data_IF_132226935707
#
_entry.id   IF_132226935707
#
_cell.length_a   1.000
_cell.length_b   1.000
_cell.length_c   1.000
_cell.angle_alpha   90.00
_cell.angle_beta   90.00
_cell.angle_gamma   90.00
#
_symmetry.space_group_name_H-M   'P 1'
#
loop_
_entity.id
_entity.type
_entity.pdbx_description
1 polymer ?
#
# COMPACT_ATOMS: atom_id res chain seq x y z
N UNK A 1 20.42 -16.06 2.99
CA UNK A 1 20.36 -16.46 1.49
C UNK A 1 19.52 -15.38 1.20
N UNK A 2 19.95 -14.10 0.62
CA UNK A 2 19.36 -12.88 -0.07
C UNK A 2 18.57 -13.62 -1.21
N UNK A 3 17.71 -13.52 -1.71
CA UNK A 3 16.76 -13.76 -2.79
C UNK A 3 16.90 -12.51 -3.70
N UNK A 4 17.52 -12.45 -4.89
CA UNK A 4 17.91 -12.25 -5.73
C UNK A 4 16.21 -11.48 -6.33
N UNK A 5 16.31 -10.29 -5.85
CA UNK A 5 14.70 -9.67 -6.20
C UNK A 5 13.99 -10.10 -7.90
N UNK A 6 13.50 -10.68 -8.32
CA UNK A 6 12.95 -11.29 -9.68
C UNK A 6 12.52 -9.60 -10.33
N UNK A 7 12.23 -9.79 -11.67
CA UNK A 7 12.37 -8.39 -12.53
C UNK A 7 10.59 -8.70 -11.58
N UNK A 8 9.83 -8.98 -11.64
CA UNK A 8 8.45 -8.82 -11.18
C UNK A 8 8.47 -8.57 -9.60
N UNK A 9 9.80 -8.68 -8.47
CA UNK A 9 9.72 -7.85 -7.09
C UNK A 9 10.08 -6.27 -7.77
N UNK A 10 10.66 -6.54 -8.03
CA UNK A 10 11.27 -4.78 -8.73
C UNK A 10 10.71 -4.24 -9.02
N UNK A 11 9.08 -4.43 -9.82
CA UNK A 11 7.67 -4.35 -10.55
C UNK A 11 7.29 -3.78 -9.37
N UNK A 12 6.49 -4.76 -8.49
CA UNK A 12 5.90 -4.80 -7.33
C UNK A 12 6.47 -3.56 -7.04
N UNK A 13 7.56 -3.30 -6.18
CA UNK A 13 8.72 -2.74 -5.06
C UNK A 13 8.45 -1.05 -6.02
N UNK A 14 8.99 -1.18 -7.28
CA UNK A 14 8.36 0.19 -7.56
C UNK A 14 6.87 1.28 -7.72
N UNK A 15 6.14 0.17 -8.13
CA UNK A 15 4.59 0.57 -7.99
C UNK A 15 4.08 0.70 -6.34
N UNK A 16 4.32 -0.20 -5.61
CA UNK A 16 4.25 0.19 -3.99
C UNK A 16 5.21 1.70 -3.89
N UNK A 17 6.27 2.20 -4.42
CA UNK A 17 6.81 3.10 -4.24
C UNK A 17 6.06 4.44 -5.06
N UNK A 18 5.42 4.46 -5.86
CA UNK A 18 4.68 5.20 -6.53
C UNK A 18 3.21 5.21 -5.55
N UNK A 19 2.52 4.51 -5.52
CA UNK A 19 1.58 4.82 -4.43
C UNK A 19 1.51 5.12 -3.26
N UNK A 20 3.06 4.90 -2.76
CA UNK A 20 3.48 6.21 -1.49
C UNK A 20 3.38 7.24 -1.45
N UNK A 21 4.16 7.80 -3.19
CA UNK A 21 4.43 8.81 -3.40
C UNK A 21 2.99 10.07 -3.17
N UNK A 22 2.21 9.05 -3.95
CA UNK A 22 0.87 9.81 -5.00
C UNK A 22 0.09 10.09 -3.40
N UNK A 23 -0.09 9.11 -2.42
CA UNK A 23 -1.35 9.11 -1.08
C UNK A 23 -0.15 10.05 -0.41
N UNK A 24 1.23 10.38 0.07
CA UNK A 24 1.80 10.65 1.05
C UNK A 24 1.33 12.45 0.69
N UNK A 25 1.00 13.06 -0.32
CA UNK A 25 0.44 14.71 -0.59
C UNK A 25 -1.04 14.50 -0.58
N UNK A 26 -1.61 12.85 -0.74
CA UNK A 26 -3.49 13.71 -0.81
C UNK A 26 -3.69 13.16 0.02
N UNK A 27 -3.80 11.96 0.61
CA UNK A 27 -4.67 11.02 1.43
C UNK A 27 -3.17 11.20 2.69
N UNK A 28 -3.42 10.80 3.81
CA UNK A 28 -2.60 10.75 5.33
C UNK A 28 -3.29 9.48 5.68
N UNK A 29 -4.29 9.06 5.81
CA UNK A 29 -4.88 8.10 5.95
C UNK A 29 -4.21 6.57 5.29
N UNK A 30 -4.70 7.04 4.06
CA UNK A 30 -4.47 6.22 2.85
C UNK A 30 -2.58 5.42 2.58
N UNK A 31 -1.84 6.83 2.90
CA UNK A 31 -0.39 6.55 3.10
C UNK A 31 -0.29 5.83 4.66
N UNK A 32 -0.99 5.98 5.44
CA UNK A 32 -0.85 5.88 6.82
C UNK A 32 -1.15 4.10 6.94
N UNK A 33 -2.42 3.52 5.85
CA UNK A 33 -2.59 2.09 6.02
C UNK A 33 -1.65 1.61 4.80
N UNK A 34 -0.71 1.93 3.75
CA UNK A 34 0.47 1.57 3.26
C UNK A 34 1.40 1.32 3.98
N UNK A 35 1.93 2.18 4.97
CA UNK A 35 3.02 1.95 6.16
C UNK A 35 2.94 1.29 7.32
N UNK A 36 1.44 1.10 7.97
CA UNK A 36 0.98 0.06 8.74
C UNK A 36 0.96 -1.31 8.29
N UNK A 37 -0.13 -1.63 7.48
CA UNK A 37 -0.44 -2.64 6.93
C UNK A 37 0.42 -3.35 6.11
N UNK A 38 0.77 -3.15 5.20
CA UNK A 38 1.58 -3.56 4.05
C UNK A 38 3.12 -3.63 4.22
N UNK A 39 3.98 -2.60 4.76
CA UNK A 39 5.40 -2.17 5.22
C UNK A 39 5.58 -2.85 6.59
N UNK A 40 4.72 -2.80 7.66
CA UNK A 40 4.99 -2.75 9.23
C UNK A 40 4.33 -4.37 9.48
N UNK A 41 3.52 -4.90 8.41
CA UNK A 41 2.94 -5.94 8.89
C UNK A 41 1.76 -5.94 9.75
N UNK A 42 1.54 -5.08 10.42
CA UNK A 42 0.32 -4.88 11.49
C UNK A 42 -1.22 -5.36 10.91
N UNK A 43 -1.55 -5.77 12.11
CA UNK A 43 -3.09 -6.36 12.23
C UNK A 43 -3.65 -4.96 11.65
N UNK A 44 -5.18 -5.31 11.36
CA UNK A 44 -6.06 -4.78 10.58
C UNK A 44 -6.26 -3.67 12.04
N UNK A 45 -7.00 -3.79 13.06
CA UNK A 45 -6.85 -3.62 14.04
C UNK A 45 -6.01 -2.51 15.12
N UNK A 46 -4.87 -3.15 15.18
CA UNK A 46 -3.57 -2.04 15.12
C UNK A 46 -3.53 -0.87 14.09
N UNK A 47 -3.87 -1.00 12.84
CA UNK A 47 -4.00 0.21 12.17
C UNK A 47 -4.71 1.19 12.30
N UNK A 48 -6.83 0.34 12.71
CA UNK A 48 -7.18 1.37 13.43
C UNK A 48 -7.13 2.09 14.22
N UNK A 49 -6.56 1.62 15.48
CA UNK A 49 -5.90 2.51 16.56
C UNK A 49 -5.02 3.36 16.43
N UNK A 50 -3.94 3.22 15.25
CA UNK A 50 -2.86 3.99 15.04
C UNK A 50 -3.71 5.40 14.22
N UNK A 51 -3.81 5.16 13.16
CA UNK A 51 -4.84 5.88 12.37
C UNK A 51 -5.96 6.65 12.92
N UNK A 52 -6.34 6.23 14.22
CA UNK A 52 -7.47 6.56 14.70
C UNK A 52 -8.56 6.54 13.48
N UNK A 53 -9.29 5.79 13.12
CA UNK A 53 -10.50 5.07 11.98
C UNK A 53 -11.48 4.15 12.57
N UNK A 54 -12.73 4.09 11.95
CA UNK A 54 -13.41 3.53 12.20
C UNK A 54 -13.23 2.07 10.90
N UNK A 55 -13.41 1.03 11.17
CA UNK A 55 -13.07 -0.16 10.59
C UNK A 55 -13.65 0.11 8.71
N UNK A 56 -15.39 0.87 8.51
CA UNK A 56 -16.03 1.29 7.09
C UNK A 56 -15.16 1.60 6.77
N UNK A 57 -14.39 3.15 7.28
CA UNK A 57 -13.35 3.92 6.72
C UNK A 57 -11.74 3.33 5.82
N UNK A 58 -11.29 2.33 6.68
CA UNK A 58 -9.70 1.54 6.61
C UNK A 58 -10.81 1.19 5.88
N UNK A 59 -11.77 -0.38 5.34
CA UNK A 59 -12.25 -1.33 4.05
C UNK A 59 -11.82 -0.29 3.27
N UNK A 60 -12.90 0.77 2.90
CA UNK A 60 -12.83 1.51 1.86
C UNK A 60 -11.68 2.05 1.10
N UNK A 61 -10.86 2.80 2.62
CA UNK A 61 -9.35 3.38 1.87
C UNK A 61 -8.63 2.37 1.99
N UNK A 62 -8.20 1.05 2.24
CA UNK A 62 -7.72 0.14 1.69
C UNK A 62 -8.20 -0.84 0.34
N UNK A 63 -9.00 -0.69 0.08
CA UNK A 63 -9.98 -1.34 -1.21
C UNK A 63 -9.43 -0.22 -2.55
N UNK A 64 -9.68 0.79 -2.13
CA UNK A 64 -9.09 2.26 -2.98
C UNK A 64 -7.69 2.09 -3.36
N UNK A 65 -6.69 1.88 -2.25
CA UNK A 65 -5.45 1.79 -2.54
C UNK A 65 -4.85 0.61 -3.11
N UNK A 66 -5.41 -0.96 -2.65
CA UNK A 66 -4.80 -1.81 -3.51
C UNK A 66 -5.45 -1.39 -5.11
N UNK A 67 -6.53 -1.24 -5.54
CA UNK A 67 -6.85 -0.88 -6.84
C UNK A 67 -5.99 0.24 -7.17
N UNK A 68 -5.06 1.08 -7.03
CA UNK A 68 -4.46 2.27 -7.22
C UNK A 68 -2.94 1.37 -7.43
N UNK A 69 -2.58 0.82 -6.49
CA UNK A 69 -1.04 0.04 -6.50
C UNK A 69 -1.84 -0.70 -8.02
N UNK A 70 -2.61 -1.34 -7.73
CA UNK A 70 -3.01 -2.94 -9.07
C UNK A 70 -2.85 -1.81 -10.16
N UNK A 71 -3.14 -0.27 -10.81
CA UNK A 71 -3.32 0.48 -11.74
C UNK A 71 -1.83 0.81 -12.19
N UNK A 72 -0.78 1.10 -11.13
CA UNK A 72 0.42 1.24 -10.77
C UNK A 72 1.66 0.20 -11.22
N UNK A 73 0.98 -1.17 -11.13
CA UNK A 73 1.53 -2.68 -11.69
C UNK A 73 1.30 -2.69 -13.00
N UNK A 74 -0.01 -2.67 -13.08
CA UNK A 74 -0.25 -2.59 -14.50
C UNK A 74 0.70 -1.67 -15.81
N UNK A 75 1.06 -0.44 -15.09
CA UNK A 75 1.99 0.37 -15.88
C UNK A 75 2.99 -0.16 -15.89
N UNK A 76 3.55 -0.91 -14.98
CA UNK A 76 4.98 -1.35 -14.94
C UNK A 76 5.06 -2.93 -15.61
N UNK A 77 3.81 -3.26 -16.42
CA UNK A 77 4.15 -5.08 -16.91
C UNK A 77 3.53 -5.78 -16.17
N UNK A 78 3.66 -6.13 -15.07
CA UNK A 78 3.54 -6.91 -13.78
C UNK A 78 2.38 -7.54 -13.50
N UNK A 79 0.96 -7.39 -14.32
CA UNK A 79 -0.09 -7.64 -14.06
C UNK A 79 -0.91 -8.00 -15.71
#
# INVERSE_FOLDING_TARGET
MERQPTPENQCWTHALRQTAAYYQQQDPIRAGILEQRYRRHQTEQQVLDTLHIGRTTYQKANADLLSTLAVYAAKQGVL
#
